data_IF_776653971703
#
_entry.id   IF_776653971703
#
_cell.length_a   1.000
_cell.length_b   1.000
_cell.length_c   1.000
_cell.angle_alpha   90.00
_cell.angle_beta   90.00
_cell.angle_gamma   90.00
#
_symmetry.space_group_name_H-M   'P 1'
#
loop_
_entity.id
_entity.type
_entity.pdbx_description
1 polymer ?
#
# COMPACT_ATOMS: atom_id res chain seq x y z
N UNK A 1 30.06 -71.34 26.60
CA UNK A 1 29.40 -71.24 26.44
C UNK A 1 28.72 -69.49 26.66
N UNK A 2 28.39 -69.21 25.27
CA UNK A 2 28.06 -68.14 24.41
C UNK A 2 28.29 -66.64 25.64
N UNK A 3 28.46 -65.44 25.38
CA UNK A 3 28.36 -64.09 25.89
C UNK A 3 26.87 -63.84 24.90
N UNK A 4 25.47 -63.24 25.63
CA UNK A 4 25.10 -62.62 24.92
C UNK A 4 24.57 -61.26 25.57
N UNK A 5 24.77 -60.38 24.87
CA UNK A 5 24.64 -59.08 25.94
C UNK A 5 23.50 -58.17 25.78
N UNK A 6 22.85 -57.48 27.19
CA UNK A 6 21.91 -56.36 27.37
C UNK A 6 20.99 -55.69 26.33
N UNK A 7 20.48 -55.15 26.39
CA UNK A 7 19.50 -54.20 25.42
C UNK A 7 19.94 -52.88 26.00
N UNK A 8 20.38 -52.21 25.01
CA UNK A 8 20.05 -50.50 24.97
C UNK A 8 18.80 -49.65 25.12
N UNK A 9 18.44 -48.72 26.39
CA UNK A 9 17.26 -48.27 26.47
C UNK A 9 17.92 -47.01 26.11
N UNK A 10 17.28 -46.27 25.17
CA UNK A 10 17.19 -44.69 24.24
C UNK A 10 16.55 -43.50 25.87
N UNK A 11 17.50 -42.91 26.13
CA UNK A 11 17.39 -42.15 26.87
C UNK A 11 16.21 -40.89 26.71
N UNK A 12 15.77 -40.43 27.56
CA UNK A 12 14.87 -39.08 27.49
C UNK A 12 15.02 -38.27 26.63
N UNK A 13 14.24 -37.82 25.71
CA UNK A 13 14.74 -35.80 25.40
C UNK A 13 14.34 -34.99 26.29
N UNK A 14 14.75 -34.03 26.62
CA UNK A 14 14.34 -32.80 26.88
C UNK A 14 13.53 -31.99 26.35
N UNK A 15 12.94 -30.70 27.27
CA UNK A 15 11.96 -30.16 26.71
C UNK A 15 13.11 -29.29 25.78
N UNK A 16 12.95 -28.63 24.26
CA UNK A 16 13.59 -28.05 23.49
C UNK A 16 12.88 -27.84 21.69
N UNK A 17 11.95 -27.22 22.20
CA UNK A 17 11.45 -26.08 20.46
C UNK A 17 10.31 -25.45 20.89
N UNK A 18 11.07 -24.10 20.52
CA UNK A 18 9.86 -22.91 20.58
C UNK A 18 9.10 -23.27 18.99
N UNK A 19 7.72 -23.16 19.26
CA UNK A 19 7.27 -22.82 17.91
C UNK A 19 7.75 -21.35 17.43
N UNK A 20 8.54 -21.52 16.17
CA UNK A 20 8.80 -20.15 15.77
C UNK A 20 7.85 -20.71 14.68
N UNK A 21 6.85 -20.35 13.86
CA UNK A 21 5.97 -19.27 12.79
C UNK A 21 4.89 -18.60 12.84
N UNK A 22 4.85 -17.53 13.63
CA UNK A 22 4.06 -16.20 13.34
C UNK A 22 4.37 -15.16 12.80
N UNK A 23 5.04 -14.99 11.29
CA UNK A 23 6.11 -14.20 10.86
C UNK A 23 6.12 -14.32 9.72
N UNK A 24 4.88 -14.46 8.32
CA UNK A 24 4.75 -14.18 7.21
C UNK A 24 3.80 -12.81 6.94
N UNK A 25 2.73 -12.22 7.73
CA UNK A 25 1.60 -11.90 7.46
C UNK A 25 2.00 -10.07 7.20
N UNK A 26 2.39 -10.03 8.59
CA UNK A 26 2.93 -8.41 8.92
C UNK A 26 3.66 -7.35 7.83
N UNK A 27 4.47 -8.37 6.98
CA UNK A 27 5.59 -7.14 6.15
C UNK A 27 4.76 -6.86 4.78
N UNK A 28 4.11 -7.17 4.11
CA UNK A 28 2.81 -6.76 3.04
C UNK A 28 1.92 -5.64 3.15
N UNK A 29 1.44 -5.68 4.57
CA UNK A 29 0.57 -4.07 4.60
C UNK A 29 1.03 -3.05 4.67
N UNK A 30 2.43 -2.75 5.59
CA UNK A 30 3.37 -1.61 5.48
C UNK A 30 3.89 -1.43 4.53
N UNK A 31 4.28 -2.14 3.32
CA UNK A 31 4.63 -1.51 2.01
C UNK A 31 3.50 -0.87 1.44
N UNK A 32 2.53 -1.62 1.25
CA UNK A 32 1.29 -1.03 0.22
C UNK A 32 0.58 0.60 0.33
N UNK A 33 0.58 0.81 2.01
CA UNK A 33 0.42 1.84 2.17
C UNK A 33 1.40 3.28 2.10
N UNK A 34 2.74 2.95 2.02
CA UNK A 34 3.50 3.75 1.40
C UNK A 34 3.65 4.04 -0.28
N UNK A 35 3.14 3.41 -0.89
CA UNK A 35 3.34 2.79 -2.11
C UNK A 35 1.47 3.61 -2.48
N UNK A 36 0.47 3.51 -2.28
CA UNK A 36 -0.91 4.14 -2.30
C UNK A 36 -0.41 5.51 -1.94
N UNK A 37 -0.07 6.32 -1.11
CA UNK A 37 0.35 7.41 -0.57
C UNK A 37 1.26 8.58 -1.52
N UNK A 38 2.13 7.39 -2.31
CA UNK A 38 3.18 7.94 -2.85
C UNK A 38 2.49 7.75 -4.82
N UNK A 39 1.76 6.67 -5.06
CA UNK A 39 0.42 7.15 -6.23
C UNK A 39 0.07 8.46 -6.41
N UNK A 40 -0.91 8.78 -5.29
CA UNK A 40 -1.83 9.93 -5.06
C UNK A 40 -0.86 11.12 -5.17
N UNK A 41 0.17 10.79 -4.62
CA UNK A 41 0.99 12.22 -4.09
C UNK A 41 2.03 12.43 -5.76
N UNK A 42 1.84 11.17 -6.95
CA UNK A 42 2.28 11.37 -7.91
C UNK A 42 1.18 12.06 -9.05
N UNK A 43 0.27 11.51 -8.72
CA UNK A 43 -1.09 12.34 -9.52
C UNK A 43 -1.33 13.45 -9.28
N UNK A 44 -1.40 14.12 -8.28
CA UNK A 44 -1.16 15.55 -8.00
C UNK A 44 -0.40 16.34 -8.38
N UNK A 45 1.32 15.90 -8.22
CA UNK A 45 1.52 16.39 -8.93
C UNK A 45 1.74 16.75 -10.23
N UNK A 46 1.08 16.05 -10.90
CA UNK A 46 0.89 16.23 -12.16
C UNK A 46 0.55 17.22 -12.91
N UNK A 47 -0.83 17.44 -11.84
CA UNK A 47 -1.43 18.70 -12.49
C UNK A 47 -0.83 19.78 -12.08
N UNK A 48 0.10 19.91 -11.01
CA UNK A 48 1.17 21.46 -10.89
C UNK A 48 2.46 21.35 -12.22
N UNK A 49 2.81 20.07 -12.66
CA UNK A 49 3.69 19.70 -13.56
C UNK A 49 3.24 20.27 -15.06
N UNK A 50 1.78 20.06 -15.28
CA UNK A 50 1.42 19.88 -16.70
C UNK A 50 0.99 22.05 -16.38
N UNK A 51 0.33 22.37 -15.85
CA UNK A 51 0.22 24.08 -15.67
C UNK A 51 1.44 24.50 -15.86
N UNK A 52 2.99 24.17 -14.76
CA UNK A 52 3.95 24.87 -15.27
C UNK A 52 4.70 24.83 -16.61
N UNK A 53 4.29 23.42 -16.93
CA UNK A 53 4.97 22.92 -18.62
C UNK A 53 4.64 23.90 -19.48
N UNK A 54 2.99 24.34 -19.31
CA UNK A 54 2.42 24.92 -20.66
C UNK A 54 3.09 26.47 -20.18
N UNK A 55 2.96 27.02 -19.25
CA UNK A 55 3.69 28.58 -18.72
C UNK A 55 4.88 28.43 -19.66
N UNK A 56 5.81 27.48 -19.42
CA UNK A 56 7.08 27.44 -19.54
C UNK A 56 7.51 27.14 -21.35
N UNK A 57 6.31 26.26 -21.76
CA UNK A 57 6.40 26.49 -23.34
C UNK A 57 6.08 27.69 -24.03
N UNK A 58 5.03 28.51 -23.06
CA UNK A 58 4.44 29.01 -23.89
C UNK A 58 5.80 30.68 -23.94
N UNK A 59 6.49 30.54 -22.72
CA UNK A 59 7.98 31.20 -22.71
C UNK A 59 8.99 31.29 -23.42
N UNK A 60 8.91 29.73 -23.76
CA UNK A 60 9.91 29.39 -24.77
C UNK A 60 9.55 29.26 -26.46
N UNK A 61 8.64 29.58 -26.28
CA UNK A 61 7.55 30.01 -28.23
C UNK A 61 8.30 31.65 -27.77
N UNK A 62 8.23 32.30 -26.93
CA UNK A 62 8.67 34.00 -27.16
C UNK A 62 10.46 34.09 -26.80
N UNK A 63 11.14 32.99 -27.20
CA UNK A 63 12.78 32.99 -27.70
C UNK A 63 13.14 32.71 -26.12
N UNK A 64 12.53 32.82 -25.37
CA UNK A 64 13.22 31.80 -24.25
C UNK A 64 14.29 30.53 -24.00
N UNK A 65 15.37 30.11 -24.07
CA UNK A 65 15.78 28.93 -24.24
C UNK A 65 16.53 28.38 -22.68
N UNK A 66 15.93 29.11 -22.08
CA UNK A 66 15.98 28.91 -20.72
C UNK A 66 14.66 27.89 -20.27
N UNK A 67 13.50 28.35 -20.79
CA UNK A 67 12.13 28.01 -20.39
C UNK A 67 11.81 26.73 -21.41
N UNK A 68 12.92 27.12 -22.70
CA UNK A 68 12.85 25.79 -23.58
C UNK A 68 13.55 24.52 -22.86
N UNK A 69 14.59 24.89 -22.41
CA UNK A 69 15.24 23.40 -21.83
C UNK A 69 14.51 23.32 -20.23
N UNK A 70 14.03 24.39 -19.53
CA UNK A 70 13.06 24.32 -18.39
C UNK A 70 11.66 23.00 -18.66
N UNK A 71 10.99 23.17 -20.14
CA UNK A 71 9.96 22.73 -20.37
C UNK A 71 10.02 21.55 -20.95
N UNK A 72 11.14 20.84 -21.34
CA UNK A 72 11.84 20.03 -21.99
C UNK A 72 11.82 19.30 -20.61
N UNK A 73 12.56 19.25 -20.00
CA UNK A 73 12.90 18.87 -18.45
C UNK A 73 11.08 18.42 -17.35
N UNK A 74 10.51 19.46 -17.93
CA UNK A 74 9.12 19.23 -17.27
C UNK A 74 8.20 17.84 -17.92
N UNK A 75 8.43 17.64 -19.58
CA UNK A 75 8.07 17.21 -20.24
C UNK A 75 8.31 15.91 -19.53
N UNK A 76 9.97 15.76 -19.62
CA UNK A 76 10.24 14.42 -19.59
C UNK A 76 9.90 13.65 -18.25
N UNK A 77 9.73 14.34 -16.79
CA UNK A 77 9.23 14.24 -15.46
C UNK A 77 8.07 13.71 -15.45
N UNK A 78 7.29 14.94 -16.53
CA UNK A 78 5.33 14.54 -16.53
C UNK A 78 5.56 12.97 -17.21
N UNK A 79 6.49 12.21 -18.38
CA UNK A 79 6.16 11.35 -19.08
C UNK A 79 6.72 9.96 -18.32
N UNK A 80 8.05 10.20 -17.49
CA UNK A 80 8.05 9.08 -16.06
C UNK A 80 7.18 9.26 -14.99
N UNK A 81 6.90 10.19 -14.19
CA UNK A 81 5.48 9.97 -13.42
C UNK A 81 4.24 9.55 -14.31
N UNK A 82 3.64 9.40 -15.08
CA UNK A 82 2.50 8.89 -16.30
C UNK A 82 3.10 7.43 -16.61
N UNK A 83 4.23 6.90 -16.98
CA UNK A 83 4.81 5.61 -17.16
C UNK A 83 4.82 4.81 -15.47
N UNK A 84 4.76 5.51 -14.50
CA UNK A 84 4.65 5.17 -13.24
C UNK A 84 3.52 4.87 -12.65
N UNK A 85 2.54 5.86 -13.02
CA UNK A 85 0.91 5.90 -13.00
C UNK A 85 0.52 4.27 -13.46
N UNK A 86 0.87 4.08 -14.71
CA UNK A 86 0.26 3.32 -16.12
C UNK A 86 0.65 1.66 -15.59
N UNK A 87 1.96 1.39 -14.76
CA UNK A 87 2.51 0.77 -14.03
C UNK A 87 1.96 0.27 -13.31
N UNK A 88 1.15 0.98 -12.13
CA UNK A 88 0.61 0.89 -10.86
C UNK A 88 -0.54 -0.30 -10.64
N UNK A 89 -1.45 -0.38 -11.48
CA UNK A 89 -2.77 -1.74 -11.63
C UNK A 89 -1.70 -2.73 -11.90
N UNK A 90 -0.62 -3.22 -12.45
CA UNK A 90 0.09 -4.91 -12.20
C UNK A 90 0.11 -4.86 -10.30
N UNK A 91 0.69 -4.16 -9.61
CA UNK A 91 0.45 -4.50 -8.41
C UNK A 91 -0.56 -4.38 -7.53
N UNK A 92 -1.90 -4.10 -8.02
CA UNK A 92 -3.44 -4.10 -7.55
C UNK A 92 -4.21 -5.24 -7.72
N UNK A 93 -5.07 -5.50 -6.89
CA UNK A 93 -6.48 -6.31 -7.45
C UNK A 93 -6.89 -6.07 -8.47
N UNK A 94 -7.97 -7.31 -8.73
CA UNK A 94 -8.44 -7.62 -9.91
C UNK A 94 -9.74 -5.95 -10.41
N UNK A 95 -9.81 -5.94 -8.65
CA UNK A 95 -11.31 -4.66 -9.10
C UNK A 95 -10.53 -3.52 -9.09
N UNK A 96 -9.20 -2.94 -8.24
CA UNK A 96 -8.78 -1.89 -8.51
C UNK A 96 -8.15 -1.85 -9.99
N UNK A 97 -7.12 -2.64 -9.98
CA UNK A 97 -7.33 -2.58 -11.44
C UNK A 97 -7.93 -2.55 -12.43
N UNK A 98 -9.71 -2.45 -12.41
CA UNK A 98 -10.25 -2.95 -12.92
C UNK A 98 -11.02 -0.99 -13.08
N UNK A 99 -10.77 -0.80 -12.31
CA UNK A 99 -11.44 1.35 -11.74
C UNK A 99 -10.10 2.00 -12.94
N UNK A 100 -8.78 1.50 -12.87
CA UNK A 100 -8.16 2.64 -13.12
C UNK A 100 -8.25 2.45 -14.75
N UNK A 101 -8.03 0.61 -15.11
CA UNK A 101 -7.96 0.98 -16.30
C UNK A 101 -9.46 1.27 -16.99
N UNK A 102 -11.01 0.93 -16.41
CA UNK A 102 -11.36 1.88 -16.95
C UNK A 102 -11.17 3.13 -17.31
N UNK A 103 -10.91 3.97 -16.51
CA UNK A 103 -10.61 5.30 -16.20
C UNK A 103 -9.71 5.70 -17.18
N UNK A 104 -8.36 4.48 -17.45
CA UNK A 104 -7.43 5.50 -18.76
C UNK A 104 -8.01 4.78 -20.07
N UNK A 105 -8.34 3.78 -20.34
CA UNK A 105 -8.24 2.54 -21.16
C UNK A 105 -10.02 3.45 -22.51
N UNK A 106 -10.61 4.26 -21.61
CA UNK A 106 -12.17 4.72 -22.54
C UNK A 106 -11.65 5.43 -23.85
N UNK A 107 -12.54 5.20 -24.80
CA UNK A 107 -12.37 5.93 -25.53
C UNK A 107 -12.62 7.40 -25.23
N UNK A 108 -11.45 8.98 -25.79
CA UNK A 108 -10.51 9.89 -25.22
C UNK A 108 -10.89 10.46 -23.46
N UNK A 109 -10.74 8.73 -23.08
CA UNK A 109 -10.05 8.53 -21.69
C UNK A 109 -8.51 8.98 -21.12
N UNK A 110 -8.29 9.17 -20.01
CA UNK A 110 -7.23 9.84 -19.46
C UNK A 110 -6.13 10.02 -19.84
N UNK A 111 -5.71 8.37 -20.42
CA UNK A 111 -4.81 8.00 -21.00
C UNK A 111 -4.63 9.02 -22.41
N UNK A 112 -5.24 8.55 -22.95
CA UNK A 112 -5.21 9.28 -24.72
C UNK A 112 -5.02 10.66 -24.65
N UNK A 113 -6.27 11.56 -23.75
CA UNK A 113 -5.99 13.07 -23.05
C UNK A 113 -4.38 13.51 -22.93
N UNK A 114 -3.87 12.48 -22.00
CA UNK A 114 -2.48 12.96 -21.49
C UNK A 114 -1.47 12.64 -22.46
N UNK A 115 -1.56 11.83 -23.11
CA UNK A 115 -0.60 11.49 -23.89
C UNK A 115 -0.63 12.31 -25.61
N UNK A 116 -1.82 12.79 -25.80
CA UNK A 116 -1.89 13.74 -26.71
C UNK A 116 -1.77 15.04 -26.26
N UNK A 117 -1.57 15.18 -25.07
CA UNK A 117 -1.29 16.98 -24.47
C UNK A 117 0.31 16.73 -24.48
N UNK A 118 1.00 15.40 -24.15
CA UNK A 118 2.39 15.47 -23.89
C UNK A 118 2.98 15.50 -25.50
N UNK A 119 2.40 14.92 -26.57
CA UNK A 119 2.69 15.32 -27.95
C UNK A 119 2.65 16.36 -28.36
N UNK A 120 1.34 17.35 -28.19
CA UNK A 120 1.66 18.60 -28.58
C UNK A 120 2.39 19.57 -27.68
N UNK A 121 2.59 19.44 -26.49
CA UNK A 121 4.00 19.51 -25.83
C UNK A 121 4.91 20.10 -26.65
N UNK A 122 6.00 18.62 -26.62
CA UNK A 122 6.86 17.97 -27.81
C UNK A 122 6.71 18.91 -28.71
N UNK A 123 5.78 18.50 -29.75
CA UNK A 123 5.64 19.36 -30.97
C UNK A 123 5.82 20.92 -31.17
N UNK A 124 5.02 21.63 -29.99
CA UNK A 124 5.30 22.89 -29.75
C UNK A 124 6.82 23.38 -29.02
N UNK A 125 7.43 22.38 -28.63
CA UNK A 125 8.50 23.05 -28.12
C UNK A 125 9.48 22.35 -29.64
N UNK A 126 9.26 21.43 -30.19
CA UNK A 126 10.44 21.63 -31.32
C UNK A 126 10.19 22.41 -32.51
N UNK A 127 9.37 22.80 -32.20
CA UNK A 127 8.48 24.07 -33.52
C UNK A 127 9.37 25.68 -32.73
N UNK A 128 9.41 25.75 -31.47
CA UNK A 128 9.82 27.48 -31.28
C UNK A 128 11.64 26.53 -31.09
N UNK A 129 12.24 25.71 -31.15
CA UNK A 129 13.52 25.30 -30.89
C UNK A 129 13.92 26.06 -32.31
N UNK A 130 13.24 25.19 -33.31
CA UNK A 130 13.46 25.63 -34.92
C UNK A 130 13.10 26.67 -35.27
N UNK A 131 12.52 27.78 -34.40
CA UNK A 131 11.91 28.85 -34.84
C UNK A 131 10.80 29.02 -36.08
N UNK A 132 9.84 28.13 -35.79
CA UNK A 132 9.24 28.03 -37.01
C UNK A 132 8.14 28.89 -36.81
N UNK A 133 7.41 29.23 -38.29
CA UNK A 133 6.40 30.25 -38.15
C UNK A 133 4.72 29.42 -37.76
N UNK A 134 5.23 28.08 -37.18
CA UNK A 134 3.55 27.58 -37.02
C UNK A 134 3.74 26.81 -35.70
N UNK A 135 4.84 28.07 -35.23
CA UNK A 135 4.72 28.28 -33.55
C UNK A 135 3.90 28.31 -32.94
N UNK A 136 2.94 29.43 -33.25
CA UNK A 136 1.43 30.26 -32.58
C UNK A 136 1.06 29.54 -33.07
N UNK A 137 0.43 28.80 -33.78
CA UNK A 137 -0.53 27.97 -34.42
C UNK A 137 -0.65 26.58 -33.21
N UNK A 138 0.65 26.10 -33.49
CA UNK A 138 0.84 24.65 -32.33
C UNK A 138 0.58 25.12 -30.98
N UNK A 139 0.75 26.47 -30.63
CA UNK A 139 0.65 26.71 -29.10
C UNK A 139 -0.70 27.04 -28.70
N UNK A 140 -1.66 27.78 -29.82
CA UNK A 140 -2.99 28.50 -29.62
C UNK A 140 -3.60 27.03 -29.48
N UNK A 141 -3.43 25.73 -30.01
CA UNK A 141 -4.09 24.53 -29.84
C UNK A 141 -3.25 23.83 -28.72
N UNK A 142 -2.26 24.03 -28.02
CA UNK A 142 -1.61 23.29 -26.52
C UNK A 142 -2.66 23.99 -25.78
N UNK A 143 -2.93 25.75 -26.40
CA UNK A 143 -3.51 26.09 -24.46
C UNK A 143 -5.04 25.72 -24.78
N UNK A 144 -5.82 25.56 -25.76
CA UNK A 144 -7.07 25.15 -26.05
C UNK A 144 -7.35 24.01 -24.91
N UNK A 145 -6.42 22.76 -25.56
CA UNK A 145 -5.96 21.14 -24.79
C UNK A 145 -5.64 21.39 -23.75
N UNK A 146 -5.73 22.71 -22.67
CA UNK A 146 -4.88 22.44 -21.32
C UNK A 146 -6.47 22.20 -20.36
N UNK A 147 -7.02 22.85 -20.88
CA UNK A 147 -8.56 22.38 -19.71
C UNK A 147 -8.77 21.26 -20.05
N UNK A 148 -9.15 20.24 -20.96
CA UNK A 148 -8.94 19.43 -21.17
C UNK A 148 -8.08 18.11 -20.44
N UNK A 149 -6.58 18.51 -20.42
CA UNK A 149 -6.00 18.03 -20.06
C UNK A 149 -6.12 17.76 -18.34
N UNK A 150 -6.46 19.28 -17.82
CA UNK A 150 -6.43 19.20 -16.61
C UNK A 150 -7.93 18.15 -16.00
N UNK A 151 -9.14 18.04 -16.41
CA UNK A 151 -9.58 17.17 -16.19
C UNK A 151 -9.82 15.65 -16.32
N UNK A 152 -8.87 15.75 -17.23
CA UNK A 152 -8.25 14.29 -17.28
C UNK A 152 -7.34 13.88 -16.28
N UNK A 153 -6.71 14.73 -15.87
CA UNK A 153 -5.54 14.91 -14.28
C UNK A 153 -6.12 14.56 -13.33
N UNK A 154 -7.33 15.62 -13.27
CA UNK A 154 -8.39 15.37 -11.91
C UNK A 154 -8.95 14.15 -11.83
N UNK A 155 -9.77 13.24 -13.25
CA UNK A 155 -10.39 11.82 -13.50
C UNK A 155 -9.47 11.02 -12.31
N UNK A 156 -8.35 11.37 -12.99
CA UNK A 156 -7.13 10.19 -12.94
C UNK A 156 -6.71 10.14 -11.28
N UNK A 157 -6.26 11.53 -10.87
CA UNK A 157 -6.47 11.70 -8.68
C UNK A 157 -7.21 11.26 -8.30
N UNK A 158 -8.65 11.15 -9.23
CA UNK A 158 -9.82 10.93 -7.89
C UNK A 158 -10.25 9.33 -8.40
N UNK A 159 -9.64 8.65 -8.99
CA UNK A 159 -9.98 7.13 -9.57
C UNK A 159 -8.43 6.64 -8.00
N UNK A 160 -7.53 7.11 -8.37
CA UNK A 160 -6.29 6.26 -7.86
C UNK A 160 -6.53 7.04 -5.95
N UNK A 161 -7.51 8.37 -5.73
CA UNK A 161 -8.00 8.21 -4.21
C UNK A 161 -9.02 7.57 -3.52
N UNK A 162 -10.03 6.90 -4.81
CA UNK A 162 -11.18 6.05 -4.58
C UNK A 162 -10.43 4.68 -4.06
N UNK A 163 -9.64 4.56 -4.97
CA UNK A 163 -9.03 3.10 -4.40
C UNK A 163 -8.04 3.19 -3.49
N UNK A 164 -7.21 4.27 -3.35
CA UNK A 164 -6.70 4.16 -2.07
C UNK A 164 -7.52 4.24 -0.85
N UNK A 165 -8.70 4.63 -0.66
CA UNK A 165 -9.83 4.66 0.49
C UNK A 165 -9.93 3.13 0.32
N UNK A 166 -10.51 2.53 -0.80
CA UNK A 166 -10.97 1.37 -0.71
C UNK A 166 -10.17 -0.24 -0.32
N UNK A 167 -8.97 0.66 -0.80
CA UNK A 167 -7.78 -0.65 -0.31
C UNK A 167 -7.85 -0.62 1.29
N UNK A 168 -7.77 0.73 1.98
CA UNK A 168 -7.43 1.28 3.53
C UNK A 168 -8.87 0.63 4.07
N UNK A 169 -9.83 0.96 3.68
CA UNK A 169 -11.11 -0.06 4.33
C UNK A 169 -11.06 -1.23 4.34
N UNK A 170 -10.22 -1.72 3.24
CA UNK A 170 -9.96 -3.50 3.07
C UNK A 170 -9.39 -4.11 4.04
N UNK A 171 -8.40 -3.16 4.72
CA UNK A 171 -7.12 -3.77 5.09
C UNK A 171 -7.83 -3.56 6.31
N UNK A 172 -8.31 -2.47 6.97
CA UNK A 172 -8.65 -2.22 8.23
C UNK A 172 -10.04 -3.46 8.59
N UNK A 173 -10.81 -3.44 7.86
CA UNK A 173 -11.92 -4.46 8.24
C UNK A 173 -11.06 -5.88 8.63
N UNK A 174 -10.32 -6.19 7.90
CA UNK A 174 -9.21 -7.48 7.65
C UNK A 174 -8.65 -7.47 9.33
N UNK A 175 -7.63 -6.48 9.71
CA UNK A 175 -7.07 -6.17 10.80
C UNK A 175 -8.18 -6.21 11.92
N UNK A 176 -9.76 -5.66 11.72
CA UNK A 176 -10.61 -5.85 12.95
C UNK A 176 -10.83 -7.01 13.11
N UNK A 177 -11.30 -8.18 12.13
CA UNK A 177 -11.64 -9.07 12.12
C UNK A 177 -10.15 -10.19 13.02
N UNK A 178 -9.34 -10.11 12.33
CA UNK A 178 -7.79 -10.98 13.02
C UNK A 178 -8.19 -10.47 14.49
N UNK A 179 -8.30 -9.01 15.09
CA UNK A 179 -8.27 -8.96 16.38
C UNK A 179 -9.44 -9.59 17.05
N UNK A 180 -10.48 -9.60 16.58
CA UNK A 180 -11.77 -10.19 17.14
C UNK A 180 -11.46 -11.67 17.39
N UNK A 181 -10.65 -12.04 16.29
CA UNK A 181 -10.32 -13.71 16.31
C UNK A 181 -9.37 -14.40 17.41
N UNK A 182 -8.50 -13.36 17.70
CA UNK A 182 -7.12 -13.07 18.75
C UNK A 182 -8.50 -12.87 20.29
N UNK A 183 -8.63 -12.07 19.90
CA UNK A 183 -9.44 -11.75 21.32
C UNK A 183 -10.48 -12.80 22.15
N UNK A 184 -11.07 -13.81 20.75
CA UNK A 184 -11.82 -14.85 20.79
C UNK A 184 -11.30 -16.48 21.38
N UNK A 185 -9.65 -16.11 20.88
CA UNK A 185 -9.13 -17.70 21.40
C UNK A 185 -8.72 -17.17 22.79
N UNK A 186 -8.53 -15.90 23.48
CA UNK A 186 -7.69 -14.97 24.41
C UNK A 186 -8.74 -15.70 25.43
N UNK A 187 -10.17 -15.36 25.13
CA UNK A 187 -11.23 -15.31 25.99
C UNK A 187 -11.30 -17.34 26.28
N UNK A 188 -11.40 -17.93 25.20
CA UNK A 188 -11.46 -19.31 25.34
C UNK A 188 -10.16 -20.39 26.16
N UNK A 189 -9.25 -19.87 26.01
CA UNK A 189 -7.61 -20.25 26.65
C UNK A 189 -7.78 -19.21 27.83
N UNK A 190 -8.39 -18.16 28.73
CA UNK A 190 -8.78 -17.89 29.85
C UNK A 190 -9.59 -18.33 30.59
N UNK A 191 -10.68 -19.36 30.05
CA UNK A 191 -11.84 -20.07 30.48
C UNK A 191 -10.66 -21.74 30.56
N UNK A 192 -10.25 -21.54 30.03
CA UNK A 192 -9.15 -23.07 30.17
C UNK A 192 -8.38 -23.64 30.90
N UNK A 193 -7.60 -21.92 31.36
CA UNK A 193 -6.50 -21.51 32.31
C UNK A 193 -7.30 -21.51 33.44
N UNK A 194 -8.77 -20.74 33.86
CA UNK A 194 -9.56 -20.80 35.13
C UNK A 194 -10.00 -22.41 35.47
N UNK A 195 -10.31 -23.36 34.49
CA UNK A 195 -11.10 -24.55 34.93
C UNK A 195 -9.84 -25.54 35.45
N UNK A 196 -8.45 -25.14 34.82
CA UNK A 196 -7.31 -26.04 35.18
C UNK A 196 -6.84 -25.50 36.50
N UNK A 197 -7.16 -24.38 37.03
CA UNK A 197 -7.22 -23.15 38.46
C UNK A 197 -7.85 -24.37 39.00
N UNK A 198 -9.29 -24.38 38.89
CA UNK A 198 -10.29 -24.56 40.00
C UNK A 198 -9.89 -26.49 39.92
N UNK A 199 -9.41 -27.12 38.75
CA UNK A 199 -8.66 -28.56 39.48
C UNK A 199 -7.17 -28.75 39.58
N UNK A 200 -7.18 -27.62 39.60
CA UNK A 200 -5.39 -27.72 40.38
C UNK A 200 -5.82 -27.29 41.84
N UNK A 201 -6.65 -26.68 42.13
CA UNK A 201 -7.13 -26.28 44.01
C UNK A 201 -8.26 -27.68 44.35
N UNK A 202 -8.81 -28.48 43.81
CA UNK A 202 -9.70 -29.38 43.90
C UNK A 202 -8.53 -30.78 44.29
N UNK A 203 -7.53 -31.05 43.64
CA UNK A 203 -6.13 -31.98 43.69
C UNK A 203 -5.52 -31.61 45.06
N UNK A 204 -5.38 -30.63 45.82
CA UNK A 204 -4.85 -30.48 46.89
C UNK A 204 -3.11 -30.58 46.25
N UNK A 205 -2.69 -31.12 47.53
CA UNK A 205 -1.32 -31.45 47.06
C UNK A 205 -0.74 -31.75 45.92
N UNK A 206 -1.42 -32.31 45.16
CA UNK A 206 -0.81 -33.15 43.90
C UNK A 206 -1.16 -32.17 42.97
N UNK A 207 -1.97 -31.41 43.04
CA UNK A 207 -2.38 -30.15 41.65
C UNK A 207 -1.47 -28.88 42.34
N UNK A 208 -0.21 -28.65 43.33
CA UNK A 208 0.74 -27.41 42.62
C UNK A 208 0.93 -26.89 42.13
N UNK A 209 1.62 -27.94 41.00
CA UNK A 209 2.57 -27.35 39.59
C UNK A 209 1.46 -27.04 38.66
N UNK A 210 0.32 -28.03 38.49
CA UNK A 210 -1.10 -27.24 37.80
C UNK A 210 -1.65 -25.94 37.98
N UNK A 211 -1.37 -25.57 39.10
CA UNK A 211 -1.90 -24.09 39.48
C UNK A 211 -0.86 -23.43 38.89
N UNK A 212 0.48 -23.67 39.04
CA UNK A 212 1.26 -22.44 38.25
C UNK A 212 1.20 -22.12 37.21
N UNK A 213 1.48 -23.47 36.42
CA UNK A 213 0.79 -23.25 34.98
C UNK A 213 -0.15 -22.71 34.24
N UNK A 214 -1.54 -22.72 35.51
CA UNK A 214 -2.97 -22.21 34.87
C UNK A 214 -2.84 -20.39 35.32
N UNK A 215 -2.28 -20.18 36.34
CA UNK A 215 -2.20 -18.89 36.62
C UNK A 215 -0.86 -18.07 35.43
N UNK A 216 0.08 -18.73 35.06
CA UNK A 216 0.59 -18.26 34.15
C UNK A 216 -0.07 -18.02 32.91
N UNK A 217 -0.41 -19.09 32.45
CA UNK A 217 -1.67 -18.93 30.81
C UNK A 217 -2.46 -18.27 31.13
N UNK A 218 -3.24 -17.75 32.86
CA UNK A 218 -4.32 -16.73 32.42
C UNK A 218 -3.71 -15.09 32.42
N UNK A 219 -2.36 -15.08 32.86
CA UNK A 219 -1.33 -13.37 32.71
C UNK A 219 -1.51 -13.26 31.38
N UNK A 220 -1.02 -14.59 30.60
CA UNK A 220 -0.67 -14.27 29.19
C UNK A 220 -1.93 -13.93 28.60
N UNK A 221 -3.08 -14.55 28.73
CA UNK A 221 -4.35 -14.22 28.28
C UNK A 221 -4.63 -12.98 28.50
N UNK A 222 -4.72 -12.58 29.48
CA UNK A 222 -5.07 -10.88 29.76
C UNK A 222 -3.83 -10.00 28.93
N UNK A 223 -2.64 -10.18 28.70
CA UNK A 223 -1.64 -9.35 28.26
C UNK A 223 -2.21 -9.43 26.82
N UNK A 224 -2.43 -10.40 26.04
CA UNK A 224 -2.98 -10.90 24.47
C UNK A 224 -3.78 -10.04 24.54
N UNK A 225 -4.97 -9.74 25.16
CA UNK A 225 -6.34 -9.07 24.74
C UNK A 225 -6.23 -7.63 24.81
N UNK A 226 -5.30 -7.14 25.75
CA UNK A 226 -4.80 -5.39 26.03
C UNK A 226 -3.94 -4.98 24.99
N UNK A 227 -2.88 -6.04 24.33
CA UNK A 227 -2.22 -5.57 23.04
C UNK A 227 -2.84 -5.62 22.20
N UNK A 228 -4.41 -6.43 21.27
CA UNK A 228 -4.82 -6.58 20.39
C UNK A 228 -5.70 -5.24 20.63
N UNK A 229 -6.30 -4.93 21.80
CA UNK A 229 -7.49 -3.46 21.97
C UNK A 229 -6.32 -2.17 21.47
N UNK A 230 -4.70 -2.24 21.91
CA UNK A 230 -3.82 -1.35 21.83
C UNK A 230 -3.77 -1.19 20.28
N UNK A 231 -3.27 -2.69 19.33
CA UNK A 231 -3.35 -2.58 17.92
C UNK A 231 -4.44 -1.80 17.42
N UNK A 232 -5.74 -2.29 17.20
CA UNK A 232 -6.48 -1.15 16.55
C UNK A 232 -6.83 -0.08 17.16
N UNK A 233 -6.45 0.62 18.17
CA UNK A 233 -6.69 1.95 19.09
C UNK A 233 -5.43 2.79 17.74
N UNK A 234 -4.17 1.71 17.85
CA UNK A 234 -3.32 2.38 17.28
C UNK A 234 -3.55 2.50 15.25
N UNK A 235 -4.12 1.81 15.41
CA UNK A 235 -4.03 1.75 13.38
C UNK A 235 -5.86 2.76 13.03
N UNK A 236 -6.67 2.92 14.29
CA UNK A 236 -7.44 4.12 14.23
C UNK A 236 -7.27 5.34 13.66
N UNK A 237 -5.60 5.57 14.78
CA UNK A 237 -5.27 7.09 14.49
C UNK A 237 -4.42 7.45 13.72
N UNK A 238 -4.26 6.48 12.29
CA UNK A 238 -3.41 6.89 11.44
C UNK A 238 -4.63 7.46 10.48
N UNK A 239 -5.78 7.93 10.62
CA UNK A 239 -6.54 8.32 9.41
C UNK A 239 -6.89 9.66 9.96
#
# INVERSE_FOLDING_TARGET
MAAHPLPSHPGIPGPAARPTKAAVVAHKAVTGQGEEMSIVNIAARQRMLSQRMVLQTVLATRGSALHLQAARASLALFNDSQARLLNTPRHLDEAGGSLIRRTYEAPGGVGATIDAFARQVGATLDLAERQSPRTEEALARLVEGTDAVLDALNRATTSFDQLARTQSDAMMKELTGIVASIQTVAREAKVVSFNAQVMAARAGAHGREFAVVANVLSGITNEIDGLSLQAVALAGRHR
#
